data_IF_506343313650
#
_entry.id   IF_506343313650
#
_cell.length_a   1.000
_cell.length_b   1.000
_cell.length_c   1.000
_cell.angle_alpha   90.00
_cell.angle_beta   90.00
_cell.angle_gamma   90.00
#
_symmetry.space_group_name_H-M   'P 1'
#
loop_
_entity.id
_entity.type
_entity.pdbx_description
1 polymer ?
#
# COMPACT_ATOMS: atom_id res chain seq x y z
N UNK A 1 3.22 -23.10 30.73
CA UNK A 1 2.32 -22.01 31.14
C UNK A 1 2.78 -21.00 30.06
N UNK A 2 1.69 -20.38 29.44
CA UNK A 2 1.84 -19.27 28.59
C UNK A 2 1.75 -18.25 28.87
N UNK A 3 2.60 -17.56 29.28
CA UNK A 3 2.54 -15.83 30.11
C UNK A 3 1.94 -15.38 28.40
N UNK A 4 1.20 -15.08 28.10
CA UNK A 4 0.46 -13.80 27.64
C UNK A 4 1.03 -12.54 27.36
N UNK A 5 2.16 -12.28 26.81
CA UNK A 5 2.12 -10.45 27.38
C UNK A 5 1.40 -9.77 27.43
N UNK A 6 1.54 -8.90 28.95
CA UNK A 6 0.64 -7.71 29.24
C UNK A 6 1.11 -6.82 28.20
N UNK A 7 -0.13 -6.13 27.56
CA UNK A 7 0.29 -4.98 26.37
C UNK A 7 0.77 -3.56 27.38
N UNK A 8 2.14 -3.15 26.36
CA UNK A 8 3.22 -2.33 27.07
C UNK A 8 2.28 -1.28 26.91
N UNK A 9 2.44 -0.40 28.48
CA UNK A 9 1.72 0.87 28.64
C UNK A 9 2.72 1.55 28.28
N UNK A 10 1.88 2.25 26.83
CA UNK A 10 2.94 3.63 26.63
C UNK A 10 2.29 4.79 26.87
N UNK A 11 3.76 5.75 27.89
CA UNK A 11 3.47 7.04 28.46
C UNK A 11 2.30 7.98 27.21
N UNK A 12 2.23 9.32 28.20
CA UNK A 12 1.79 10.33 27.51
C UNK A 12 2.32 11.10 26.06
N UNK A 13 3.67 10.93 26.33
CA UNK A 13 4.61 11.79 25.33
C UNK A 13 4.99 10.51 24.47
N UNK A 14 5.40 9.26 24.40
CA UNK A 14 5.13 8.33 23.66
C UNK A 14 4.10 8.50 22.53
N UNK A 15 2.93 8.41 23.12
CA UNK A 15 1.55 8.64 22.17
C UNK A 15 1.93 9.73 21.51
N UNK A 16 2.40 10.90 21.69
CA UNK A 16 2.12 12.29 21.01
C UNK A 16 2.82 12.24 20.30
N UNK A 17 4.41 11.67 20.54
CA UNK A 17 5.37 11.56 19.38
C UNK A 17 5.20 10.99 17.92
N UNK A 18 4.24 9.54 18.88
CA UNK A 18 3.83 8.37 17.54
C UNK A 18 2.85 9.04 16.66
N UNK A 19 1.93 10.23 17.32
CA UNK A 19 0.85 10.95 16.52
C UNK A 19 2.07 11.53 15.15
N UNK A 20 2.89 12.72 15.78
CA UNK A 20 3.63 13.43 15.08
C UNK A 20 4.38 12.47 14.04
N UNK A 21 5.09 11.24 14.32
CA UNK A 21 5.70 10.45 13.44
C UNK A 21 4.95 10.11 12.49
N UNK A 22 3.38 9.95 12.58
CA UNK A 22 2.69 9.37 11.44
C UNK A 22 2.36 10.00 10.75
N UNK A 23 2.13 11.76 10.67
CA UNK A 23 2.28 12.76 9.49
C UNK A 23 3.53 12.67 8.55
N UNK A 24 4.52 12.45 9.44
CA UNK A 24 5.66 12.11 8.50
C UNK A 24 5.97 10.62 7.79
N UNK A 25 5.17 9.80 8.19
CA UNK A 25 5.18 8.23 7.41
C UNK A 25 3.84 8.42 6.32
N UNK A 26 2.95 9.28 6.92
CA UNK A 26 1.33 9.60 5.84
C UNK A 26 1.70 10.46 4.52
N UNK A 27 2.90 11.82 4.86
CA UNK A 27 3.81 12.00 3.56
C UNK A 27 4.34 11.09 2.98
N UNK A 28 5.43 10.07 3.55
CA UNK A 28 5.80 9.45 2.51
C UNK A 28 5.18 8.17 1.55
N UNK A 29 4.13 7.85 2.15
CA UNK A 29 3.20 6.74 1.69
C UNK A 29 2.99 7.25 0.45
N UNK A 30 2.36 8.82 0.52
CA UNK A 30 1.14 9.42 -0.66
C UNK A 30 2.64 9.73 -2.13
N UNK A 31 4.28 10.02 -1.33
CA UNK A 31 5.20 10.22 -1.87
C UNK A 31 5.50 9.21 -3.31
N UNK A 32 5.90 8.35 -2.37
CA UNK A 32 5.86 6.47 -2.80
C UNK A 32 5.41 6.32 -3.56
N UNK A 33 3.59 6.35 -3.41
CA UNK A 33 2.33 5.74 -4.43
C UNK A 33 2.22 6.42 -5.44
N UNK A 34 2.84 7.24 -5.98
CA UNK A 34 2.93 8.38 -7.16
C UNK A 34 3.01 8.09 -8.17
N UNK A 35 4.58 7.39 -8.08
CA UNK A 35 5.16 6.03 -9.21
C UNK A 35 4.38 4.93 -9.33
N UNK A 36 3.97 4.25 -8.24
CA UNK A 36 3.14 2.68 -8.17
C UNK A 36 2.04 3.35 -9.25
N UNK A 37 1.30 4.54 -8.79
CA UNK A 37 -0.04 4.37 -9.42
C UNK A 37 -0.05 4.79 -10.69
N UNK A 38 1.04 5.72 -11.46
CA UNK A 38 1.56 5.96 -12.69
C UNK A 38 1.56 4.65 -13.72
N UNK A 39 3.02 3.12 -12.76
CA UNK A 39 2.62 2.60 -13.37
C UNK A 39 1.84 1.42 -13.85
N UNK A 40 0.72 1.48 -12.33
CA UNK A 40 -0.31 0.40 -12.62
C UNK A 40 -1.30 1.30 -13.65
N UNK A 41 -1.61 2.30 -13.98
CA UNK A 41 -2.59 3.69 -14.67
C UNK A 41 -2.03 2.85 -16.23
N UNK A 42 -0.75 3.03 -16.56
CA UNK A 42 0.14 2.19 -17.89
C UNK A 42 -0.21 1.10 -18.22
N UNK A 43 0.63 0.41 -17.11
CA UNK A 43 -0.22 -1.06 -17.52
C UNK A 43 -1.55 -1.87 -17.64
N UNK A 44 -2.29 -1.53 -16.71
CA UNK A 44 -3.50 -1.73 -16.56
C UNK A 44 -4.43 -1.61 -18.19
N UNK A 45 -4.04 0.02 -18.27
CA UNK A 45 -3.92 0.93 -20.18
C UNK A 45 -4.07 0.10 -21.04
N UNK A 46 -2.86 -0.82 -20.96
CA UNK A 46 -2.15 -2.03 -21.96
C UNK A 46 -2.97 -2.97 -22.34
N UNK A 47 -3.36 -3.52 -20.76
CA UNK A 47 -4.04 -4.81 -20.48
C UNK A 47 -5.84 -4.86 -21.17
N UNK A 48 -6.22 -3.89 -21.08
CA UNK A 48 -7.93 -3.66 -21.36
C UNK A 48 -7.71 -3.11 -22.99
N UNK A 49 -6.54 -2.43 -23.54
CA UNK A 49 -6.01 -2.02 -24.83
C UNK A 49 -7.44 -0.75 -25.31
N UNK A 50 -7.93 -0.30 -23.86
CA UNK A 50 -8.27 1.32 -23.95
C UNK A 50 -7.98 2.20 -22.51
N UNK A 51 -8.88 3.00 -22.68
CA UNK A 51 -8.59 4.05 -21.54
C UNK A 51 -9.17 3.57 -20.31
N UNK A 52 -8.36 3.83 -19.35
CA UNK A 52 -8.74 3.25 -18.40
C UNK A 52 -10.23 4.04 -17.63
N UNK A 53 -11.23 2.89 -17.16
CA UNK A 53 -12.78 4.05 -16.68
C UNK A 53 -11.87 4.65 -15.19
N UNK A 54 -12.79 5.76 -15.07
CA UNK A 54 -12.66 6.64 -14.00
C UNK A 54 -12.52 6.51 -13.10
N UNK A 55 -13.54 5.56 -12.90
CA UNK A 55 -13.69 4.48 -11.60
C UNK A 55 -12.87 4.18 -11.00
N UNK A 56 -12.04 3.35 -12.24
CA UNK A 56 -10.75 2.65 -11.62
C UNK A 56 -9.59 3.73 -11.46
N UNK A 57 -9.56 4.78 -11.71
CA UNK A 57 -8.56 6.02 -11.49
C UNK A 57 -8.71 6.57 -10.60
N UNK A 58 -9.99 6.95 -10.46
CA UNK A 58 -10.11 7.47 -8.73
C UNK A 58 -9.67 6.34 -7.69
N UNK A 59 -9.93 4.91 -7.79
CA UNK A 59 -9.50 3.85 -6.54
C UNK A 59 -7.92 4.01 -6.83
N UNK A 60 -7.26 3.95 -7.50
CA UNK A 60 -5.61 4.57 -7.00
C UNK A 60 -5.86 5.86 -6.64
N UNK A 61 -6.29 6.67 -7.27
CA UNK A 61 -5.85 8.12 -6.52
C UNK A 61 -6.42 7.98 -5.25
N UNK A 62 -6.90 7.51 -4.89
CA UNK A 62 -7.55 7.52 -3.26
C UNK A 62 -6.22 7.53 -2.68
N UNK A 63 -6.23 8.63 -1.55
CA UNK A 63 -4.77 9.07 -1.16
C UNK A 63 -4.63 8.01 0.05
N UNK A 64 -3.85 8.42 1.10
CA UNK A 64 -3.13 7.94 2.36
C UNK A 64 -4.13 7.24 2.75
N UNK A 65 -5.25 6.99 3.26
CA UNK A 65 -6.68 6.77 4.18
C UNK A 65 -6.42 4.97 3.49
N UNK A 66 -6.58 5.12 2.19
CA UNK A 66 -6.77 3.76 1.45
C UNK A 66 -5.42 2.73 1.36
N UNK A 67 -4.21 3.49 1.53
CA UNK A 67 -3.20 2.47 1.24
C UNK A 67 -2.67 2.39 2.74
N UNK A 68 -3.52 1.56 2.96
CA UNK A 68 -4.46 0.93 4.84
C UNK A 68 -4.49 -0.89 4.78
N UNK A 69 -3.97 -1.31 5.60
CA UNK A 69 -4.51 -2.83 5.75
C UNK A 69 -4.36 -3.70 4.39
N UNK A 70 -2.86 -3.71 5.08
CA UNK A 70 -1.53 -4.58 3.90
C UNK A 70 -2.31 -5.94 4.06
N UNK A 71 -2.11 -6.85 2.84
CA UNK A 71 -2.70 -8.08 2.71
C UNK A 71 -1.38 -8.74 2.66
N UNK A 72 -0.83 -9.54 3.82
CA UNK A 72 0.42 -10.42 4.06
C UNK A 72 0.32 -11.51 3.23
N UNK A 73 -0.61 -11.87 2.54
CA UNK A 73 -1.02 -12.78 2.02
C UNK A 73 -0.10 -12.75 0.49
N UNK A 74 -0.19 -11.29 0.23
CA UNK A 74 0.43 -10.53 -1.54
C UNK A 74 2.00 -10.89 -0.93
N UNK A 75 2.95 -11.05 -2.40
CA UNK A 75 4.12 -11.46 -2.05
C UNK A 75 4.58 -9.39 -2.16
N UNK A 76 5.61 -9.64 -1.84
CA UNK A 76 6.42 -7.84 -1.49
C UNK A 76 6.46 -7.23 -2.72
N UNK A 77 6.44 -7.83 -4.11
CA UNK A 77 6.23 -7.52 -4.83
C UNK A 77 5.40 -7.29 -5.45
N UNK A 78 4.15 -7.67 -5.36
CA UNK A 78 2.53 -7.63 -5.57
C UNK A 78 1.55 -6.42 -5.12
N UNK A 79 1.29 -5.33 -6.10
CA UNK A 79 0.38 -4.05 -5.47
C UNK A 79 -0.78 -4.84 -5.06
N UNK A 80 -1.33 -5.96 -5.38
CA UNK A 80 -2.82 -6.30 -4.80
C UNK A 80 -2.59 -6.67 -3.43
N UNK A 81 -1.71 -6.22 -2.69
CA UNK A 81 -1.34 -6.23 -0.77
C UNK A 81 -2.13 -5.16 -0.40
N UNK A 82 -2.34 -4.31 -1.49
CA UNK A 82 -3.02 -2.68 -1.39
C UNK A 82 -4.40 -2.85 -1.68
N UNK A 83 -5.93 -2.83 -0.72
CA UNK A 83 -7.23 -2.86 -1.19
C UNK A 83 -7.60 -1.97 -2.37
N UNK A 84 -6.74 -0.96 -2.58
CA UNK A 84 -7.15 -0.02 -4.04
C UNK A 84 -6.89 -0.05 -5.07
N UNK A 85 -5.88 -1.02 -4.99
CA UNK A 85 -5.39 -2.22 -6.57
C UNK A 85 -5.89 -3.00 -6.50
N UNK A 86 -6.34 -3.55 -5.58
CA UNK A 86 -7.22 -4.92 -5.83
C UNK A 86 -8.79 -4.47 -6.36
N UNK A 87 -9.53 -3.04 -5.72
CA UNK A 87 -10.52 -2.62 -6.09
C UNK A 87 -10.66 -2.19 -7.63
N UNK A 88 -9.81 -1.79 -7.88
CA UNK A 88 -9.12 -0.72 -9.10
C UNK A 88 -9.28 -2.09 -10.35
N UNK A 89 -8.26 -3.26 -10.15
CA UNK A 89 -8.55 -4.82 -10.74
C UNK A 89 -10.56 -5.32 -10.94
N UNK A 90 -10.45 -4.85 -9.80
CA UNK A 90 -12.53 -5.65 -9.71
C UNK A 90 -12.85 -4.73 -10.51
N UNK A 91 -12.89 -3.29 -10.49
CA UNK A 91 -13.39 -2.47 -11.35
C UNK A 91 -13.62 -3.02 -12.93
N UNK A 92 -12.22 -3.20 -13.28
CA UNK A 92 -11.71 -3.57 -14.63
C UNK A 92 -12.37 -4.91 -14.96
N UNK A 93 -12.98 -5.86 -13.82
CA UNK A 93 -13.29 -7.33 -14.20
C UNK A 93 -11.85 -8.46 -14.90
N UNK A 94 -10.94 -7.77 -14.24
CA UNK A 94 -9.46 -8.20 -14.88
C UNK A 94 -9.48 -9.71 -13.89
N UNK A 95 -9.02 -10.34 -14.35
CA UNK A 95 -8.53 -11.60 -13.68
C UNK A 95 -6.97 -12.00 -14.06
N UNK A 96 -6.13 -11.43 -13.03
CA UNK A 96 -4.54 -10.81 -13.09
C UNK A 96 -3.97 -12.63 -12.52
N UNK A 97 -3.26 -13.46 -13.08
CA UNK A 97 -2.82 -14.81 -12.40
C UNK A 97 -1.57 -13.89 -11.17
N UNK A 98 -1.11 -15.15 -10.50
CA UNK A 98 -0.64 -14.72 -9.20
C UNK A 98 0.76 -14.21 -9.12
N UNK A 99 1.17 -14.91 -10.41
CA UNK A 99 2.88 -14.46 -10.76
C UNK A 99 2.74 -13.05 -12.19
N UNK A 100 1.65 -12.06 -12.13
CA UNK A 100 1.25 -11.20 -13.33
C UNK A 100 2.55 -10.46 -12.76
N UNK A 101 2.68 -9.83 -11.52
CA UNK A 101 3.45 -8.07 -11.61
C UNK A 101 4.74 -8.63 -11.32
N UNK A 102 5.63 -10.11 -10.65
CA UNK A 102 6.60 -10.63 -11.06
C UNK A 102 7.17 -10.28 -12.30
N UNK A 103 6.42 -10.93 -13.13
CA UNK A 103 6.94 -11.49 -14.65
C UNK A 103 6.90 -9.72 -15.79
N UNK A 104 6.31 -8.90 -14.95
CA UNK A 104 6.20 -7.92 -15.20
C UNK A 104 8.15 -7.10 -15.30
N UNK A 105 8.01 -6.50 -16.92
CA UNK A 105 9.79 -5.75 -16.86
C UNK A 105 9.95 -4.41 -16.55
N UNK A 106 10.86 -4.64 -15.81
CA UNK A 106 11.49 -3.02 -15.42
C UNK A 106 11.26 -2.17 -16.06
N UNK A 107 10.44 -1.14 -15.61
CA UNK A 107 10.52 0.41 -16.34
C UNK A 107 11.31 1.47 -15.69
N UNK A 108 12.22 2.11 -16.35
CA UNK A 108 12.97 3.55 -15.76
C UNK A 108 13.58 2.33 -15.35
N UNK A 109 14.45 1.62 -15.62
CA UNK A 109 15.38 0.05 -14.07
C UNK A 109 14.48 -0.29 -12.60
N UNK A 110 13.12 0.55 -12.62
CA UNK A 110 12.50 -0.07 -11.35
C UNK A 110 10.90 -1.35 -11.87
N UNK A 111 11.37 -2.65 -10.81
CA UNK A 111 10.60 -3.36 -10.70
C UNK A 111 9.28 -2.86 -9.88
N UNK A 112 8.43 -3.93 -9.90
CA UNK A 112 7.58 -3.46 -9.06
C UNK A 112 7.86 -3.64 -7.67
N UNK A 113 8.38 -4.77 -7.50
CA UNK A 113 9.10 -4.88 -5.97
C UNK A 113 9.64 -3.70 -5.46
N UNK A 114 10.35 -2.84 -6.36
CA UNK A 114 10.99 -1.67 -6.06
C UNK A 114 10.23 -0.29 -5.93
N UNK A 115 8.58 -0.62 -6.47
CA UNK A 115 7.81 0.60 -6.15
C UNK A 115 6.69 0.37 -4.59
N UNK A 116 6.66 -1.18 -4.25
CA UNK A 116 5.56 -1.58 -3.73
C UNK A 116 6.14 -1.59 -2.06
N UNK A 117 7.49 -1.93 -2.09
CA UNK A 117 8.39 -2.04 -0.57
C UNK A 117 8.38 -0.71 0.39
N UNK A 118 8.78 0.41 -0.76
CA UNK A 118 8.71 1.53 0.59
C UNK A 118 7.20 1.85 1.01
N UNK A 119 6.18 1.44 0.44
CA UNK A 119 4.89 2.03 0.74
C UNK A 119 4.59 0.67 1.65
N UNK A 120 4.76 -0.29 1.49
CA UNK A 120 4.89 -1.47 2.54
C UNK A 120 5.35 -1.36 3.79
N UNK A 121 6.68 -0.86 3.76
CA UNK A 121 7.15 -0.83 5.04
C UNK A 121 7.07 0.54 5.73
N UNK A 122 6.29 2.03 4.84
CA UNK A 122 5.76 2.44 5.71
C UNK A 122 4.21 2.32 6.05
N UNK A 123 3.21 1.63 5.28
CA UNK A 123 2.03 1.45 5.97
C UNK A 123 2.47 0.44 7.41
N UNK A 124 3.34 -0.85 7.15
CA UNK A 124 3.88 -1.47 8.68
C UNK A 124 4.06 -0.83 9.73
N UNK A 125 4.69 0.93 9.54
CA UNK A 125 5.62 1.73 10.40
C UNK A 125 4.23 2.39 10.95
N UNK A 126 3.37 2.64 10.22
CA UNK A 126 2.44 3.53 10.30
C UNK A 126 1.41 2.67 11.44
N UNK A 127 1.37 1.56 11.20
CA UNK A 127 0.40 0.53 11.68
C UNK A 127 0.86 0.61 13.59
N UNK A 128 2.82 0.51 13.84
CA UNK A 128 2.96 0.07 14.95
C UNK A 128 2.65 1.95 15.44
N UNK A 129 2.94 2.72 14.56
CA UNK A 129 2.69 4.28 15.34
C UNK A 129 1.31 3.68 15.62
N UNK A 130 0.00 3.56 15.28
CA UNK A 130 -0.86 3.48 15.37
C UNK A 130 -1.38 2.48 17.29
N UNK A 131 -0.56 1.38 16.99
CA UNK A 131 -0.40 0.86 18.05
C UNK A 131 0.10 1.43 19.45
N UNK A 132 0.86 2.15 19.07
CA UNK A 132 1.47 2.47 20.29
C UNK A 132 0.54 4.35 20.90
N UNK A 133 0.06 4.79 19.92
CA UNK A 133 -0.18 6.16 20.13
C UNK A 133 -1.94 5.52 20.73
N UNK A 134 -2.59 4.65 20.33
CA UNK A 134 -4.01 3.93 20.74
C UNK A 134 -4.97 3.91 20.03
N UNK A 135 -4.37 4.51 18.97
CA UNK A 135 -5.54 4.47 17.71
C UNK A 135 -5.65 3.01 16.91
N UNK A 136 -7.11 3.18 16.46
CA UNK A 136 -7.50 2.38 15.25
C UNK A 136 -7.35 2.54 14.30
#
# INVERSE_FOLDING_TARGET
>A
MNSTPEPKAYSLKERMNALERMRAVETKIIQSSLPLIQRLLSDLENLIDTTMPVKAVRELEKGELWWSDLDESYPDHDPRCFPVVRDAIEELALQLPADHFANQPRVQGQSYRDLVRPIRDQVQQRSKLRQIAGTR
#
